data_IF_153299116490
#
_entry.id   IF_153299116490
#
_cell.length_a   1.000
_cell.length_b   1.000
_cell.length_c   1.000
_cell.angle_alpha   90.00
_cell.angle_beta   90.00
_cell.angle_gamma   90.00
#
_symmetry.space_group_name_H-M   'P 1'
#
loop_
_entity.id
_entity.type
_entity.pdbx_description
1 polymer ?
#
# COMPACT_ATOMS: atom_id res chain seq x y z
N UNK A 1 -29.37 4.69 -16.55
CA UNK A 1 -29.76 4.79 -14.95
C UNK A 1 -29.61 2.64 -14.86
N UNK A 2 -28.73 1.80 -14.80
CA UNK A 2 -28.94 0.22 -14.11
C UNK A 2 -27.56 0.77 -13.09
N UNK A 3 -27.90 0.10 -12.20
CA UNK A 3 -26.97 -0.03 -10.99
C UNK A 3 -26.91 -1.31 -11.17
N UNK A 4 -25.74 -2.52 -11.34
CA UNK A 4 -25.56 -3.73 -11.61
C UNK A 4 -26.07 -4.42 -10.19
N UNK A 5 -26.52 -5.64 -10.14
CA UNK A 5 -27.22 -6.07 -9.01
C UNK A 5 -26.44 -6.59 -8.27
N UNK A 6 -24.81 -7.04 -7.87
CA UNK A 6 -24.25 -7.08 -7.15
C UNK A 6 -24.15 -5.53 -6.10
N UNK A 7 -23.86 -4.26 -6.59
CA UNK A 7 -23.72 -3.02 -6.13
C UNK A 7 -25.01 -3.09 -5.63
N UNK A 8 -26.35 -3.12 -6.03
CA UNK A 8 -27.68 -3.27 -5.17
C UNK A 8 -27.75 -4.22 -3.74
N UNK A 9 -26.84 -5.63 -3.88
CA UNK A 9 -26.61 -6.44 -2.57
C UNK A 9 -25.50 -5.21 -1.38
N UNK A 10 -24.65 -4.73 -2.17
CA UNK A 10 -23.70 -3.86 -1.26
C UNK A 10 -24.69 -2.73 -0.76
N UNK A 11 -25.07 -2.22 -1.70
CA UNK A 11 -26.10 -1.02 -1.40
C UNK A 11 -26.84 -1.40 -0.05
N UNK A 12 -28.07 -2.39 -0.47
CA UNK A 12 -28.59 -3.02 0.68
C UNK A 12 -28.01 -3.19 1.66
N UNK A 13 -26.51 -4.01 1.83
CA UNK A 13 -25.96 -4.44 3.29
C UNK A 13 -25.61 -3.26 4.07
N UNK A 14 -25.12 -1.78 3.18
CA UNK A 14 -24.86 -0.32 4.43
C UNK A 14 -25.67 -0.07 4.51
N UNK A 15 -27.08 0.32 3.87
CA UNK A 15 -28.24 0.63 4.46
C UNK A 15 -28.90 0.09 5.96
N UNK A 16 -28.75 -1.37 5.43
CA UNK A 16 -29.41 -2.10 6.27
C UNK A 16 -28.59 -2.37 8.02
N UNK A 17 -27.64 -2.01 7.91
CA UNK A 17 -26.16 -1.61 9.10
C UNK A 17 -26.34 0.09 9.30
N UNK A 18 -27.00 0.73 8.93
CA UNK A 18 -27.90 2.22 9.66
C UNK A 18 -26.41 2.99 9.05
N UNK A 19 -25.76 2.83 7.84
CA UNK A 19 -24.27 3.28 7.11
C UNK A 19 -25.12 4.54 5.96
N UNK A 20 -25.60 5.42 6.25
CA UNK A 20 -26.11 6.38 5.58
C UNK A 20 -24.73 6.81 4.79
N UNK A 21 -24.70 7.79 5.87
CA UNK A 21 -23.23 8.36 5.53
C UNK A 21 -22.01 7.72 4.47
N UNK A 22 -22.37 6.17 4.47
CA UNK A 22 -21.18 5.32 3.65
C UNK A 22 -22.26 5.23 2.51
N UNK A 23 -23.66 5.25 2.00
CA UNK A 23 -23.81 4.91 1.36
C UNK A 23 -24.02 6.58 0.17
N UNK A 24 -23.97 7.75 1.28
CA UNK A 24 -23.86 8.99 0.19
C UNK A 24 -22.37 9.12 -0.21
N UNK A 25 -21.38 8.51 0.51
CA UNK A 25 -20.05 8.53 -0.03
C UNK A 25 -20.15 7.53 -1.28
N UNK A 26 -20.40 6.12 -0.77
CA UNK A 26 -20.36 5.05 -2.28
C UNK A 26 -21.31 5.88 -3.53
N UNK A 27 -22.24 6.67 -3.31
CA UNK A 27 -22.81 7.35 -4.89
C UNK A 27 -22.13 8.42 -5.10
N UNK A 28 -21.21 9.03 -3.91
CA UNK A 28 -20.35 10.50 -4.58
C UNK A 28 -19.15 9.41 -5.16
N UNK A 29 -18.85 8.27 -4.65
CA UNK A 29 -17.84 7.38 -5.56
C UNK A 29 -18.11 7.13 -7.02
N UNK A 30 -19.75 6.86 -7.16
CA UNK A 30 -20.15 6.23 -8.17
C UNK A 30 -20.31 7.44 -9.54
N UNK A 31 -20.29 8.69 -8.67
CA UNK A 31 -20.85 9.55 -9.71
C UNK A 31 -18.81 10.12 -9.72
N UNK A 32 -18.03 10.39 -8.98
CA UNK A 32 -16.44 10.43 -8.97
C UNK A 32 -15.86 9.28 -9.87
N UNK A 33 -16.26 7.91 -10.18
CA UNK A 33 -15.57 7.33 -10.80
C UNK A 33 -16.85 7.21 -12.37
N UNK A 34 -17.54 7.92 -12.72
CA UNK A 34 -18.06 8.35 -13.71
C UNK A 34 -17.36 9.40 -14.36
N UNK A 35 -16.91 10.36 -13.04
CA UNK A 35 -15.41 11.06 -14.00
C UNK A 35 -13.93 10.42 -14.36
N UNK A 36 -13.92 9.58 -13.56
CA UNK A 36 -12.49 8.59 -13.24
C UNK A 36 -12.92 7.82 -15.10
N UNK A 37 -13.77 7.77 -15.71
CA UNK A 37 -13.60 7.20 -17.12
C UNK A 37 -12.61 7.67 -17.98
N UNK A 38 -11.95 8.89 -17.33
CA UNK A 38 -10.95 9.60 -18.62
C UNK A 38 -9.59 9.26 -17.85
N UNK A 39 -9.74 8.76 -16.92
CA UNK A 39 -8.15 8.78 -16.40
C UNK A 39 -7.68 7.54 -16.51
N UNK A 40 -8.49 6.69 -16.80
CA UNK A 40 -7.90 5.37 -17.52
C UNK A 40 -7.79 5.17 -19.30
N UNK A 41 -7.96 6.51 -19.71
CA UNK A 41 -8.00 6.22 -21.13
C UNK A 41 -6.87 7.40 -21.62
N UNK A 42 -6.85 8.46 -20.08
CA UNK A 42 -5.49 9.22 -20.35
C UNK A 42 -4.36 8.45 -20.17
N UNK A 43 -4.09 7.68 -18.99
CA UNK A 43 -2.61 6.37 -19.00
C UNK A 43 -2.39 5.83 -20.29
N UNK A 44 -4.13 5.56 -20.76
CA UNK A 44 -3.25 4.74 -22.59
C UNK A 44 -2.63 5.20 -23.36
N UNK A 45 -2.90 6.81 -23.05
CA UNK A 45 -2.30 7.68 -24.39
C UNK A 45 -1.38 8.15 -24.04
N UNK A 46 -0.70 8.04 -22.87
CA UNK A 46 0.64 8.03 -21.79
C UNK A 46 2.05 7.65 -23.34
N UNK A 47 2.66 8.34 -23.89
CA UNK A 47 3.85 8.11 -24.69
C UNK A 47 4.91 7.18 -23.74
N UNK A 48 5.53 6.17 -24.01
CA UNK A 48 6.22 5.71 -23.15
C UNK A 48 7.69 5.82 -24.28
N UNK A 49 8.34 6.49 -22.75
CA UNK A 49 9.59 7.10 -23.62
C UNK A 49 10.91 5.96 -22.59
N UNK A 50 11.61 6.01 -22.94
CA UNK A 50 12.72 4.53 -21.85
C UNK A 50 13.42 5.48 -20.64
N UNK A 51 13.14 4.93 -19.25
CA UNK A 51 13.59 5.46 -18.45
C UNK A 51 14.79 4.70 -17.90
N UNK A 52 15.85 5.29 -17.72
CA UNK A 52 17.11 5.03 -17.10
C UNK A 52 17.44 5.55 -16.04
N UNK A 53 16.97 4.08 -15.15
CA UNK A 53 17.60 4.49 -13.62
C UNK A 53 18.90 5.00 -13.06
N UNK A 54 19.61 5.45 -11.85
CA UNK A 54 20.68 5.86 -11.92
C UNK A 54 21.34 4.02 -11.67
N UNK A 55 22.98 3.94 -12.32
CA UNK A 55 23.79 3.39 -11.75
C UNK A 55 24.05 3.30 -10.53
N UNK A 56 23.96 2.07 -9.90
CA UNK A 56 24.45 2.11 -8.41
C UNK A 56 25.90 2.59 -8.25
N UNK A 57 27.12 1.70 -9.23
CA UNK A 57 28.42 1.87 -9.45
C UNK A 57 28.73 3.10 -9.57
N UNK A 58 28.20 4.01 -9.90
CA UNK A 58 28.41 5.62 -10.83
C UNK A 58 28.06 6.60 -10.03
N UNK A 59 27.58 6.77 -8.83
CA UNK A 59 26.90 7.88 -8.30
C UNK A 59 27.68 8.48 -6.86
N UNK A 60 27.77 9.96 -6.32
CA UNK A 60 27.74 10.29 -5.42
C UNK A 60 27.75 9.75 -4.11
N UNK A 61 26.80 8.11 -4.24
CA UNK A 61 26.88 8.02 -3.15
C UNK A 61 27.88 6.90 -1.92
N UNK A 62 27.70 6.49 -0.89
CA UNK A 62 28.89 6.15 -0.61
C UNK A 62 29.20 4.48 -0.66
N UNK A 63 28.36 3.90 -2.05
CA UNK A 63 28.56 2.70 -2.36
C UNK A 63 27.58 1.49 -1.99
N UNK A 64 26.86 2.07 -0.80
CA UNK A 64 25.55 1.43 0.05
C UNK A 64 24.43 2.02 -0.77
N UNK A 65 23.51 1.02 -0.81
CA UNK A 65 22.16 1.51 -1.25
C UNK A 65 21.42 1.01 0.05
N UNK A 66 20.63 2.47 0.06
CA UNK A 66 19.91 2.68 1.82
C UNK A 66 18.22 2.04 1.29
N UNK A 67 17.71 1.52 0.19
CA UNK A 67 16.69 1.11 -0.15
C UNK A 67 16.13 0.48 -1.58
N UNK A 68 15.88 -0.69 -1.15
CA UNK A 68 15.37 -1.50 -2.23
C UNK A 68 13.96 -1.24 -2.55
N UNK A 69 13.57 -0.90 -3.09
CA UNK A 69 12.08 -0.68 -4.34
C UNK A 69 11.93 -1.88 -4.42
N UNK A 70 10.56 -2.54 -4.34
CA UNK A 70 10.69 -3.92 -4.93
C UNK A 70 8.86 -3.41 -5.34
N UNK A 71 8.47 -4.05 -6.71
CA UNK A 71 7.48 -3.74 -7.26
C UNK A 71 6.56 -4.87 -7.79
N UNK A 72 5.67 -5.22 -6.88
CA UNK A 72 5.12 -6.27 -7.69
C UNK A 72 4.01 -5.78 -8.46
N UNK A 73 4.57 -6.73 -9.99
CA UNK A 73 3.64 -6.38 -10.61
C UNK A 73 2.79 -7.62 -11.50
N UNK A 74 1.52 -7.72 -11.63
CA UNK A 74 1.14 -8.80 -12.53
C UNK A 74 0.08 -7.74 -13.26
N UNK A 75 0.49 -8.26 -14.81
CA UNK A 75 0.19 -7.09 -16.04
C UNK A 75 -0.48 -5.92 -15.36
N UNK A 76 -0.94 -5.22 -16.15
CA UNK A 76 -1.23 -3.44 -15.82
C UNK A 76 -0.35 -2.31 -16.36
N UNK A 77 0.58 -2.52 -17.22
CA UNK A 77 1.79 -2.38 -17.78
C UNK A 77 1.71 -0.37 -18.02
N UNK A 78 0.80 -0.16 -18.52
CA UNK A 78 0.43 0.81 -18.67
C UNK A 78 0.91 2.05 -17.27
N UNK A 79 -0.01 1.20 -15.84
CA UNK A 79 0.12 1.59 -14.86
C UNK A 79 1.86 1.22 -14.33
N UNK A 80 2.11 0.34 -14.25
CA UNK A 80 3.69 -0.01 -14.33
C UNK A 80 4.81 0.78 -14.25
N UNK A 81 4.21 1.43 -16.22
CA UNK A 81 5.38 2.70 -16.37
C UNK A 81 5.21 3.75 -16.04
N UNK A 82 3.86 4.16 -15.73
CA UNK A 82 3.72 5.43 -14.39
C UNK A 82 4.19 5.67 -13.28
N UNK A 83 4.06 4.62 -12.53
CA UNK A 83 4.65 4.07 -11.42
C UNK A 83 6.47 4.20 -11.54
N UNK A 84 6.56 3.56 -12.24
CA UNK A 84 8.30 3.36 -12.50
C UNK A 84 8.74 5.36 -12.92
N UNK A 85 8.26 5.98 -13.54
CA UNK A 85 8.50 7.42 -14.00
C UNK A 85 8.64 7.94 -13.21
N UNK A 86 7.18 7.97 -12.08
CA UNK A 86 6.98 8.88 -11.18
C UNK A 86 8.32 8.42 -9.94
N UNK A 87 8.63 7.16 -9.60
CA UNK A 87 9.54 6.42 -8.91
C UNK A 87 11.24 7.97 -9.80
N UNK A 88 11.20 7.50 -10.95
CA UNK A 88 12.50 8.15 -11.45
C UNK A 88 12.13 9.28 -11.41
N UNK A 89 11.34 10.63 -11.53
CA UNK A 89 11.28 12.18 -11.41
C UNK A 89 11.29 12.51 -9.94
N UNK A 90 10.84 11.21 -8.95
CA UNK A 90 10.61 12.15 -7.62
C UNK A 90 11.80 11.53 -6.41
N UNK A 91 12.42 10.88 -7.12
CA UNK A 91 13.98 10.19 -5.96
C UNK A 91 15.06 10.61 -6.74
N UNK A 92 15.81 11.55 -5.97
CA UNK A 92 17.08 12.33 -6.77
C UNK A 92 17.89 12.33 -5.66
N UNK A 93 17.72 12.12 -3.88
CA UNK A 93 19.10 12.09 -3.22
C UNK A 93 19.33 11.04 -2.43
N UNK A 94 18.29 10.04 -2.55
CA UNK A 94 18.46 8.83 -1.64
C UNK A 94 19.38 7.92 -2.79
N UNK A 95 20.13 6.97 -2.08
CA UNK A 95 20.99 5.68 -2.94
C UNK A 95 19.45 4.67 -2.97
N UNK A 96 19.04 4.06 -3.98
CA UNK A 96 18.42 3.27 -4.15
C UNK A 96 18.32 2.32 -5.60
N UNK A 97 17.58 1.36 -5.28
CA UNK A 97 17.45 -0.09 -6.29
C UNK A 97 16.05 -0.02 -6.49
N UNK A 98 15.59 -0.51 -7.67
CA UNK A 98 14.55 -1.11 -8.12
C UNK A 98 14.30 -2.55 -8.46
N UNK A 99 13.48 -3.27 -7.85
CA UNK A 99 13.60 -4.62 -8.12
C UNK A 99 11.88 -4.48 -8.62
N UNK A 100 11.80 -5.22 -10.32
CA UNK A 100 10.16 -5.78 -10.25
C UNK A 100 9.66 -6.88 -10.64
N UNK A 101 9.47 -7.22 -9.59
CA UNK A 101 9.20 -9.18 -9.01
C UNK A 101 7.61 -9.17 -10.19
N UNK A 102 7.67 -9.43 -11.37
CA UNK A 102 6.84 -9.64 -12.51
C UNK A 102 6.24 -11.07 -11.99
N UNK A 103 4.99 -11.21 -11.95
CA UNK A 103 4.35 -12.72 -11.74
C UNK A 103 3.48 -13.40 -12.08
N UNK A 104 4.44 -13.80 -13.65
CA UNK A 104 3.77 -14.29 -14.34
C UNK A 104 2.88 -13.65 -15.21
N UNK A 105 2.90 -11.89 -15.92
CA UNK A 105 2.65 -11.43 -16.60
C UNK A 105 2.50 -11.71 -18.05
N UNK A 106 0.95 -11.39 -18.84
CA UNK A 106 0.94 -11.65 -20.34
C UNK A 106 0.63 -10.65 -20.84
N UNK A 107 0.74 -9.33 -20.39
CA UNK A 107 0.62 -7.75 -21.30
C UNK A 107 1.81 -7.44 -21.68
N UNK A 108 2.04 -6.30 -22.07
CA UNK A 108 3.47 -5.41 -22.55
C UNK A 108 4.66 -5.29 -21.82
N UNK A 109 4.11 -6.02 -20.20
CA UNK A 109 5.25 -6.35 -18.89
C UNK A 109 6.09 -7.51 -19.21
N UNK A 110 6.16 -8.15 -20.38
CA UNK A 110 7.19 -8.86 -21.04
C UNK A 110 8.08 -8.35 -21.67
N UNK A 111 7.92 -7.38 -21.76
CA UNK A 111 8.66 -6.28 -22.63
C UNK A 111 9.55 -5.52 -21.94
N UNK A 112 8.85 -5.17 -20.80
CA UNK A 112 9.71 -4.59 -19.76
C UNK A 112 11.17 -3.87 -19.42
N UNK A 113 12.03 -4.62 -20.29
CA UNK A 113 13.76 -4.20 -20.49
C UNK A 113 13.51 -3.59 -21.80
N UNK A 114 12.86 -3.80 -22.46
CA UNK A 114 12.61 -2.64 -24.07
C UNK A 114 12.95 -1.11 -23.04
N UNK A 115 11.59 -0.81 -22.27
CA UNK A 115 11.01 0.11 -21.88
C UNK A 115 12.33 0.75 -20.47
N UNK A 116 12.73 0.22 -19.86
CA UNK A 116 13.48 0.23 -18.41
C UNK A 116 14.75 -0.30 -18.23
N UNK A 117 16.02 0.27 -18.20
CA UNK A 117 17.17 0.03 -17.49
C UNK A 117 17.51 0.10 -16.13
N UNK A 118 18.82 -0.38 -16.06
CA UNK A 118 19.43 -0.43 -14.38
C UNK A 118 17.80 -0.34 -13.54
N UNK A 119 17.55 -1.84 -13.75
CA UNK A 119 16.66 -1.95 -12.17
C UNK A 119 17.03 -3.66 -12.55
N UNK A 120 16.72 -4.49 -11.78
CA UNK A 120 16.60 -5.84 -11.31
C UNK A 120 15.37 -5.93 -11.73
N UNK A 121 15.18 -7.38 -12.35
CA UNK A 121 13.33 -7.72 -13.14
C UNK A 121 13.61 -9.55 -12.56
N UNK A 122 12.91 -9.41 -11.70
CA UNK A 122 12.60 -10.72 -11.19
C UNK A 122 11.22 -11.81 -12.00
N UNK A 123 11.62 -12.77 -13.00
CA UNK A 123 9.95 -13.27 -13.22
C UNK A 123 9.73 -14.49 -12.73
N UNK A 124 8.86 -14.56 -12.18
CA UNK A 124 7.89 -15.79 -11.48
C UNK A 124 7.38 -16.73 -13.16
N UNK A 125 7.76 -17.93 -12.76
CA UNK A 125 7.43 -19.17 -13.98
C UNK A 125 5.77 -19.28 -13.42
N UNK A 126 4.82 -19.14 -12.39
CA UNK A 126 3.73 -19.22 -11.78
C UNK A 126 3.39 -17.79 -11.43
N UNK A 127 1.77 -17.60 -11.16
CA UNK A 127 1.43 -16.12 -10.55
C UNK A 127 1.22 -16.82 -9.15
N UNK A 128 2.48 -16.32 -8.52
CA UNK A 128 2.43 -16.59 -6.68
C UNK A 128 1.03 -15.67 -5.95
N UNK A 129 0.81 -14.65 -6.54
CA UNK A 129 -0.13 -13.82 -5.73
C UNK A 129 0.95 -12.61 -4.90
N UNK A 130 0.00 -12.27 -4.26
CA UNK A 130 0.77 -10.19 -3.63
C UNK A 130 2.19 -10.83 -2.72
N UNK A 131 1.80 -11.27 -1.64
CA UNK A 131 3.01 -11.67 -0.36
C UNK A 131 3.62 -12.65 -1.51
N UNK A 132 3.50 -13.48 -1.39
CA UNK A 132 4.38 -14.31 -2.63
C UNK A 132 5.30 -13.81 -3.09
N UNK A 133 5.02 -13.40 -4.42
CA UNK A 133 5.90 -12.49 -4.91
C UNK A 133 6.68 -11.25 -4.67
N UNK A 134 6.17 -10.56 -3.30
CA UNK A 134 7.32 -10.01 -2.63
C UNK A 134 8.04 -10.56 -1.94
N UNK A 135 7.75 -11.69 -1.14
CA UNK A 135 8.85 -12.23 -0.21
C UNK A 135 9.56 -13.03 -1.14
N UNK A 136 9.43 -13.33 -2.53
CA UNK A 136 10.48 -13.65 -3.44
C UNK A 136 11.12 -13.08 -4.29
N UNK A 137 10.37 -11.49 -4.57
CA UNK A 137 11.46 -10.59 -4.66
C UNK A 137 12.40 -10.13 -3.62
N UNK A 138 11.75 -9.48 -2.58
CA UNK A 138 12.90 -9.60 -1.38
C UNK A 138 13.90 -10.25 -1.29
N UNK A 139 14.63 -11.58 -1.02
CA UNK A 139 15.45 -12.14 -1.30
C UNK A 139 16.68 -11.25 -2.55
N UNK A 140 16.21 -10.68 -3.05
CA UNK A 140 17.27 -10.34 -4.22
C UNK A 140 17.45 -8.67 -3.56
N UNK A 141 16.78 -7.62 -2.63
CA UNK A 141 17.23 -6.74 -1.94
C UNK A 141 18.57 -6.56 -1.20
N UNK A 142 19.53 -6.10 -2.29
CA UNK A 142 20.72 -5.36 -1.02
C UNK A 142 20.19 -4.23 -0.40
N UNK A 143 19.16 -2.76 -0.20
CA UNK A 143 19.24 -2.40 0.75
C UNK A 143 19.01 -2.05 2.16
N UNK A 144 19.49 -1.15 3.24
CA UNK A 144 19.28 -1.57 4.72
C UNK A 144 18.51 -1.80 4.39
N UNK A 145 17.05 -0.98 4.21
CA UNK A 145 15.55 -1.21 3.77
C UNK A 145 14.80 -1.63 3.14
N UNK A 146 13.23 -2.14 3.27
CA UNK A 146 13.32 -2.54 1.88
C UNK A 146 11.84 -2.02 1.88
N UNK A 147 11.48 -1.36 0.98
CA UNK A 147 10.31 -0.68 0.32
C UNK A 147 9.37 -1.39 -0.42
N UNK A 148 7.65 -2.02 -0.33
CA UNK A 148 7.14 -2.37 -1.58
C UNK A 148 6.39 -1.19 -1.43
N UNK A 149 6.13 -1.47 -3.08
CA UNK A 149 5.30 -0.35 -3.79
C UNK A 149 4.15 -0.77 -4.77
N UNK A 150 3.22 -1.00 -4.60
CA UNK A 150 2.52 -1.56 -5.48
C UNK A 150 2.37 -0.70 -6.80
N UNK A 151 2.00 -1.37 -8.25
CA UNK A 151 2.47 -1.05 -9.75
C UNK A 151 1.81 0.25 -10.08
N UNK A 152 0.17 0.13 -8.91
CA UNK A 152 -0.78 0.93 -9.44
C UNK A 152 -0.65 2.02 -8.59
N UNK A 153 0.38 2.85 -8.58
CA UNK A 153 0.93 4.03 -7.68
C UNK A 153 1.79 5.06 -8.40
N UNK A 154 1.66 6.36 -8.02
CA UNK A 154 2.15 7.63 -8.30
C UNK A 154 2.70 8.19 -7.00
N UNK A 155 4.18 8.21 -6.82
CA UNK A 155 5.31 8.55 -5.64
C UNK A 155 4.94 9.91 -5.89
N UNK A 156 4.99 10.64 -4.63
CA UNK A 156 4.99 12.51 -5.11
C UNK A 156 6.13 12.58 -4.73
N UNK A 157 6.51 14.18 -4.87
CA UNK A 157 7.68 14.58 -4.26
C UNK A 157 8.61 14.04 -3.46
N UNK A 158 9.60 14.18 -2.58
CA UNK A 158 10.24 13.77 -1.48
C UNK A 158 9.42 12.95 -0.29
N UNK A 159 8.93 11.80 -0.78
CA UNK A 159 8.29 10.98 -0.17
C UNK A 159 9.02 10.15 0.21
N UNK A 160 10.32 9.00 -0.47
CA UNK A 160 11.32 8.38 0.08
C UNK A 160 11.74 9.01 0.71
N UNK A 161 12.70 10.16 0.72
CA UNK A 161 13.22 11.03 1.58
C UNK A 161 12.96 10.74 2.73
N UNK A 162 11.61 11.68 2.84
CA UNK A 162 10.82 11.97 3.94
C UNK A 162 11.11 10.33 4.99
N UNK A 163 10.36 9.22 4.04
CA UNK A 163 10.20 7.83 4.87
C UNK A 163 11.61 7.75 5.23
N UNK A 164 12.81 7.87 5.03
CA UNK A 164 14.10 7.28 5.52
C UNK A 164 14.61 7.97 6.37
N UNK A 165 14.29 9.06 6.40
CA UNK A 165 14.94 10.29 7.52
C UNK A 165 14.17 9.87 8.77
N UNK A 166 12.65 9.58 8.40
CA UNK A 166 11.67 9.13 9.46
C UNK A 166 12.24 7.73 10.37
N UNK A 167 12.67 6.38 9.50
CA UNK A 167 12.97 5.32 9.93
C UNK A 167 14.51 5.46 10.20
N UNK A 168 15.68 6.31 10.02
CA UNK A 168 16.76 6.37 10.89
C UNK A 168 16.65 7.61 11.79
N UNK A 169 15.45 8.48 12.48
CA UNK A 169 15.08 8.92 13.41
C UNK A 169 14.79 8.81 14.78
N UNK A 170 14.46 7.17 14.34
CA UNK A 170 14.38 6.89 15.57
C UNK A 170 14.30 5.08 15.55
N UNK A 171 15.54 4.45 15.93
CA UNK A 171 15.67 3.29 15.82
C UNK A 171 14.66 2.23 16.51
N UNK A 172 13.27 2.16 17.27
CA UNK A 172 12.15 1.79 17.46
C UNK A 172 11.17 1.38 16.48
N UNK A 173 11.75 2.47 15.24
CA UNK A 173 10.78 2.70 14.17
C UNK A 173 11.00 0.95 13.21
N UNK A 174 9.95 0.74 13.17
CA UNK A 174 9.87 -0.57 12.46
C UNK A 174 9.41 -0.38 10.98
N UNK A 175 8.32 -0.31 11.35
CA UNK A 175 7.53 0.36 9.83
C UNK A 175 7.31 1.56 9.89
N UNK A 176 7.23 2.37 8.35
CA UNK A 176 6.60 3.30 8.07
C UNK A 176 5.78 3.29 6.96
N UNK A 177 4.44 4.56 6.84
CA UNK A 177 3.64 4.28 5.34
C UNK A 177 3.62 6.02 5.19
N UNK A 178 2.78 6.28 4.08
CA UNK A 178 2.87 7.47 3.45
C UNK A 178 1.35 7.89 3.67
N UNK A 179 1.07 9.13 3.57
CA UNK A 179 -0.33 9.57 3.27
C UNK A 179 -0.59 8.74 2.06
N UNK A 180 -1.67 8.28 1.79
CA UNK A 180 -2.31 7.86 0.65
C UNK A 180 -3.73 9.06 -0.09
N UNK A 181 -3.88 9.50 -1.28
CA UNK A 181 -4.59 9.75 -2.06
C UNK A 181 -5.17 9.28 -2.93
N UNK A 182 -6.27 9.22 -3.03
CA UNK A 182 -7.04 8.97 -4.42
C UNK A 182 -6.57 10.04 -6.14
N UNK A 183 -6.53 9.53 -7.15
CA UNK A 183 -6.34 10.33 -8.23
C UNK A 183 -7.08 11.44 -8.10
N UNK A 184 -8.24 11.50 -7.80
CA UNK A 184 -9.06 12.95 -7.42
C UNK A 184 -8.51 14.05 -6.49
N UNK A 185 -7.66 13.73 -5.80
CA UNK A 185 -7.34 14.20 -4.63
C UNK A 185 -8.17 14.23 -3.32
N UNK A 186 -8.81 13.29 -3.29
CA UNK A 186 -9.73 12.87 -2.21
C UNK A 186 -8.73 11.91 -1.68
N UNK A 187 -8.63 12.14 0.20
CA UNK A 187 -7.51 11.45 1.30
C UNK A 187 -8.25 9.74 1.13
N UNK A 188 -7.55 8.84 0.76
CA UNK A 188 -7.73 7.70 0.70
C UNK A 188 -7.21 6.98 1.92
N UNK A 189 -5.90 7.08 2.45
CA UNK A 189 -5.76 6.36 3.71
C UNK A 189 -4.91 7.76 4.63
N UNK A 190 -4.78 7.82 6.05
CA UNK A 190 -4.27 8.74 7.04
C UNK A 190 -3.48 7.43 8.05
N UNK A 191 -2.95 6.11 7.74
CA UNK A 191 -2.52 5.15 8.15
C UNK A 191 -4.20 4.78 8.46
N UNK A 192 -4.16 3.02 9.09
CA UNK A 192 -5.14 1.85 9.08
C UNK A 192 -5.28 1.66 10.72
N UNK A 193 -6.24 1.44 10.98
CA UNK A 193 -7.11 0.96 12.41
C UNK A 193 -7.52 -0.74 12.19
N UNK A 194 -7.07 -1.34 13.41
CA UNK A 194 -7.66 -2.75 13.47
C UNK A 194 -8.69 -2.70 14.79
N UNK A 195 -9.48 -2.72 14.48
CA UNK A 195 -10.86 -3.47 15.52
C UNK A 195 -10.47 -4.80 16.28
N UNK A 196 -11.24 -5.04 17.61
CA UNK A 196 -11.12 -6.57 18.05
C UNK A 196 -11.81 -7.33 17.72
N UNK A 197 -12.88 -6.78 17.15
CA UNK A 197 -13.45 -8.37 15.79
C UNK A 197 -12.97 -8.20 14.58
N UNK A 198 -11.11 -7.67 14.81
CA UNK A 198 -10.86 -7.65 13.35
C UNK A 198 -10.91 -7.35 11.76
N UNK A 199 -11.96 -6.42 12.32
CA UNK A 199 -11.79 -5.29 10.84
C UNK A 199 -11.15 -4.14 10.73
N UNK A 200 -10.87 -3.73 9.34
CA UNK A 200 -9.66 -3.53 9.15
C UNK A 200 -10.65 -1.79 8.19
N UNK A 201 -9.75 -0.45 9.45
CA UNK A 201 -10.24 1.04 8.49
C UNK A 201 -9.29 1.71 8.01
N UNK A 202 -9.18 2.22 6.87
CA UNK A 202 -8.46 3.36 6.34
C UNK A 202 -9.00 5.07 6.87
N UNK A 203 -8.00 5.32 7.88
CA UNK A 203 -8.48 6.77 8.91
C UNK A 203 -8.81 7.81 7.74
N UNK A 204 -9.56 8.24 8.15
CA UNK A 204 -9.84 9.43 7.19
C UNK A 204 -9.94 9.43 5.81
N UNK A 205 -10.63 8.16 4.96
CA UNK A 205 -11.18 7.58 3.96
C UNK A 205 -12.43 8.28 3.13
N UNK A 206 -11.83 9.04 2.19
CA UNK A 206 -13.05 9.86 1.51
C UNK A 206 -13.31 11.40 2.39
N UNK A 207 -12.38 11.71 3.69
CA UNK A 207 -12.29 13.20 3.65
C UNK A 207 -11.38 14.11 2.70
N UNK A 208 -11.77 15.29 3.46
CA UNK A 208 -10.33 16.24 2.80
C UNK A 208 -8.65 15.86 3.21
N UNK A 209 -8.14 15.81 2.59
CA UNK A 209 -6.33 15.44 3.08
C UNK A 209 -5.77 16.75 3.97
N UNK A 210 -6.09 17.67 3.25
CA UNK A 210 -5.43 18.98 4.24
C UNK A 210 -5.45 19.43 5.86
N UNK A 211 -7.14 18.24 6.16
CA UNK A 211 -7.38 18.66 7.52
C UNK A 211 -6.21 18.17 8.55
N UNK A 212 -5.95 18.93 9.51
CA UNK A 212 -5.06 18.95 10.31
C UNK A 212 -4.79 17.65 11.22
N UNK A 213 -5.83 16.65 11.44
CA UNK A 213 -6.24 15.60 11.76
C UNK A 213 -4.84 14.19 11.24
N UNK A 214 -4.91 14.67 10.29
CA UNK A 214 -4.15 13.89 9.13
C UNK A 214 -3.16 14.23 8.45
N UNK A 215 -2.53 15.69 9.36
CA UNK A 215 -1.27 16.02 8.79
C UNK A 215 0.07 16.29 9.88
N UNK A 216 -0.06 15.02 10.96
CA UNK A 216 1.22 15.18 11.58
C UNK A 216 1.55 13.53 11.78
N UNK A 217 2.85 13.42 12.19
CA UNK A 217 3.08 12.34 12.06
C UNK A 217 3.05 11.18 13.28
N UNK A 218 2.76 9.82 13.17
CA UNK A 218 1.94 9.45 14.56
C UNK A 218 1.82 7.66 14.07
N UNK A 219 1.93 7.04 15.46
CA UNK A 219 2.02 6.00 15.49
C UNK A 219 0.24 5.33 15.00
N UNK A 220 0.53 3.98 14.27
CA UNK A 220 -0.76 3.27 13.54
C UNK A 220 -1.26 2.13 13.91
N UNK A 221 -2.29 1.29 13.88
CA UNK A 221 -2.26 -0.21 13.89
C UNK A 221 -1.41 -0.76 13.02
N UNK A 222 -1.69 -0.41 11.50
CA UNK A 222 -0.94 -0.74 10.22
C UNK A 222 -0.79 -0.04 9.45
N UNK A 223 -0.19 -0.21 8.00
CA UNK A 223 0.13 0.48 7.11
C UNK A 223 -0.33 0.20 5.93
N UNK A 224 -1.42 -0.04 4.84
CA UNK A 224 -1.39 -0.65 3.78
C UNK A 224 -0.45 -0.99 3.05
N UNK A 225 -0.73 -2.29 2.73
CA UNK A 225 0.47 -3.09 1.59
C UNK A 225 1.01 -2.36 0.07
N UNK A 226 0.30 -1.39 -0.41
CA UNK A 226 -0.08 -0.75 -1.22
C UNK A 226 1.73 0.08 -0.75
N UNK A 227 2.44 1.26 -0.17
CA UNK A 227 3.62 1.37 0.49
C UNK A 227 3.78 1.52 1.53
N UNK A 228 4.68 0.62 1.96
CA UNK A 228 5.93 -0.24 3.34
C UNK A 228 7.14 0.09 3.17
N UNK A 229 7.32 0.93 4.05
CA UNK A 229 8.97 0.96 3.86
C UNK A 229 9.80 0.04 5.54
N UNK A 230 9.91 -0.67 5.51
CA UNK A 230 10.19 -1.65 6.88
C UNK A 230 12.29 -1.95 6.59
N UNK A 231 12.76 -2.05 8.54
CA UNK A 231 13.78 -2.36 8.27
C UNK A 231 14.41 -3.95 7.37
N UNK A 232 15.04 -3.83 6.99
CA UNK A 232 15.33 -5.33 5.82
C UNK A 232 15.58 -6.27 6.92
N UNK A 233 16.37 -6.20 7.77
CA UNK A 233 16.74 -7.50 9.35
C UNK A 233 15.57 -7.59 10.14
N UNK A 234 14.59 -6.59 9.85
CA UNK A 234 13.44 -7.06 10.62
C UNK A 234 12.43 -7.84 9.77
N UNK A 235 12.17 -7.15 8.79
CA UNK A 235 11.29 -8.06 7.76
C UNK A 235 12.06 -9.47 7.62
N UNK A 236 13.66 -10.22 7.36
CA UNK A 236 14.02 -11.14 7.53
C UNK A 236 13.56 -12.06 8.60
N UNK A 237 13.92 -11.22 10.28
CA UNK A 237 13.77 -11.88 11.40
C UNK A 237 12.32 -12.14 11.64
N UNK A 238 11.29 -11.64 11.19
CA UNK A 238 9.96 -11.80 10.74
C UNK A 238 9.69 -13.32 9.88
N UNK A 239 10.33 -13.42 8.65
CA UNK A 239 10.19 -14.14 7.95
C UNK A 239 9.71 -13.91 6.94
N UNK A 240 9.26 -12.47 6.85
CA UNK A 240 8.48 -11.87 5.45
C UNK A 240 6.84 -11.72 5.87
N UNK A 241 6.18 -11.43 4.54
CA UNK A 241 4.71 -11.67 4.42
C UNK A 241 4.38 -13.36 4.64
N UNK A 242 3.43 -13.11 5.94
CA UNK A 242 2.79 -14.74 6.24
C UNK A 242 1.88 -15.01 5.39
N UNK A 243 2.15 -16.12 5.14
CA UNK A 243 1.33 -17.19 3.45
C UNK A 243 0.32 -18.00 4.16
N UNK A 244 0.12 -17.37 5.49
CA UNK A 244 -1.75 -17.64 5.90
C UNK A 244 -2.57 -17.23 4.87
N UNK A 245 -1.96 -15.48 5.01
CA UNK A 245 -2.90 -14.88 4.18
C UNK A 245 -2.77 -14.96 2.48
N UNK A 246 -2.15 -16.07 2.06
CA UNK A 246 -2.06 -16.00 0.33
C UNK A 246 -3.70 -15.84 -0.25
N UNK A 247 -3.71 -15.29 -1.13
CA UNK A 247 -3.10 -14.39 -2.15
C UNK A 247 -3.15 -13.12 -1.67
N UNK A 248 -4.26 -12.54 -0.65
CA UNK A 248 -3.36 -11.28 -0.06
C UNK A 248 -4.94 -11.06 1.49
N UNK A 249 -4.90 -9.72 1.45
CA UNK A 249 -5.70 -9.34 2.57
C UNK A 249 -5.20 -9.93 4.02
N UNK A 250 -5.26 -8.41 4.47
CA UNK A 250 -4.25 -8.92 6.13
C UNK A 250 -3.02 -9.17 6.24
N UNK A 251 -2.63 -9.55 4.81
CA UNK A 251 -0.42 -9.50 5.13
C UNK A 251 0.14 -8.44 5.82
N UNK A 252 -0.79 -7.37 5.74
CA UNK A 252 0.01 -5.83 5.81
C UNK A 252 -0.27 -5.76 7.30
N UNK A 253 -1.35 -5.90 7.89
CA UNK A 253 -1.94 -6.02 9.26
C UNK A 253 -1.38 -7.04 9.93
N UNK A 254 -0.74 -8.35 9.57
CA UNK A 254 -0.35 -9.35 10.74
C UNK A 254 1.21 -8.69 10.66
N UNK A 255 1.87 -8.54 9.62
CA UNK A 255 3.38 -7.47 9.54
C UNK A 255 3.55 -6.77 10.11
N UNK A 256 2.31 -5.84 10.49
CA UNK A 256 2.73 -4.73 11.52
C UNK A 256 2.62 -5.45 12.94
N UNK A 257 1.61 -6.13 13.32
CA UNK A 257 1.30 -6.75 14.30
C UNK A 257 2.34 -7.55 14.76
N UNK A 258 3.28 -8.67 13.75
CA UNK A 258 4.31 -9.21 14.23
C UNK A 258 5.93 -8.00 14.27
N UNK A 259 5.31 -6.72 14.11
CA UNK A 259 6.64 -5.75 13.90
C UNK A 259 6.41 -4.88 15.84
N UNK A 260 5.18 -5.10 15.99
CA UNK A 260 4.96 -4.64 17.41
C UNK A 260 4.82 -5.23 18.45
N UNK A 261 4.45 -6.78 18.14
CA UNK A 261 4.98 -7.68 19.03
C UNK A 261 6.30 -7.94 19.64
N UNK A 262 7.52 -7.45 18.60
CA UNK A 262 9.09 -7.45 18.49
C UNK A 262 9.16 -6.07 19.66
N UNK A 263 8.38 -5.09 20.08
CA UNK A 263 8.55 -3.57 20.40
C UNK A 263 8.80 -2.59 19.67
N UNK A 264 8.84 -2.73 18.23
CA UNK A 264 8.92 -2.18 17.31
C UNK A 264 7.61 -0.98 16.68
N UNK A 265 7.75 0.22 16.60
CA UNK A 265 6.40 1.33 15.89
C UNK A 265 6.02 0.63 14.82
N UNK A 266 4.91 1.62 14.36
CA UNK A 266 4.36 1.37 12.77
C UNK A 266 4.01 2.67 12.70
N UNK A 267 4.75 3.30 11.81
CA UNK A 267 4.20 4.94 11.81
C UNK A 267 4.05 5.66 10.82
N UNK A 268 2.63 6.49 10.61
CA UNK A 268 2.08 6.69 9.27
C UNK A 268 2.70 8.21 9.54
N UNK A 269 3.68 8.72 7.97
CA UNK A 269 3.72 10.13 7.92
C UNK A 269 3.39 10.77 6.47
N UNK A 270 2.53 11.52 7.38
CA UNK A 270 1.93 12.73 6.24
C UNK A 270 2.73 13.60 5.25
N UNK A 271 3.91 13.61 5.32
CA UNK A 271 4.93 14.70 4.66
C UNK A 271 5.39 13.86 3.67
N UNK A 272 5.29 12.19 3.06
CA UNK A 272 5.17 11.32 2.45
C UNK A 272 3.91 11.20 1.87
N UNK A 273 3.56 11.68 0.41
CA UNK A 273 2.51 11.54 -0.49
C UNK A 273 2.57 10.52 -1.64
N UNK A 274 1.77 9.15 -1.66
CA UNK A 274 1.37 8.63 -2.53
C UNK A 274 -0.02 8.42 -3.38
N UNK A 275 0.13 8.34 -4.02
CA UNK A 275 -1.43 8.38 -5.10
C UNK A 275 -1.38 6.84 -5.37
N UNK A 276 -2.62 6.47 -4.74
CA UNK A 276 -2.76 4.97 -5.30
C UNK A 276 -4.41 5.00 -5.69
N UNK A 277 -4.03 4.14 -7.13
CA UNK A 277 -5.79 4.29 -8.51
C UNK A 277 -6.39 2.94 -7.75
N UNK A 278 -6.52 2.02 -7.01
CA UNK A 278 -6.91 1.13 -6.26
C UNK A 278 -8.03 0.36 -7.31
N UNK A 279 -8.51 -1.08 -7.07
CA UNK A 279 -8.96 -2.01 -8.15
C UNK A 279 -8.66 -1.95 -9.14
N UNK A 280 -7.34 -1.50 -9.90
CA UNK A 280 -6.34 -1.46 -11.18
C UNK A 280 -6.47 -2.73 -11.35
N UNK A 281 -5.17 -3.52 -10.57
CA UNK A 281 -4.48 -4.86 -10.84
C UNK A 281 -5.48 -5.76 -10.15
N UNK A 282 -5.95 -5.60 -8.75
CA UNK A 282 -6.55 -6.80 -8.02
C UNK A 282 -8.52 -6.90 -8.57
N UNK A 283 -8.70 -7.13 -9.56
CA UNK A 283 -9.63 -7.60 -10.10
C UNK A 283 -10.27 -8.88 -10.43
N UNK A 284 -9.34 -10.25 -9.84
CA UNK A 284 -9.38 -11.27 -9.97
C UNK A 284 -10.02 -12.05 -8.91
N UNK A 285 -9.95 -11.41 -7.40
CA UNK A 285 -9.95 -12.47 -6.44
C UNK A 285 -11.60 -12.43 -5.70
N UNK A 286 -11.72 -13.67 -5.04
CA UNK A 286 -13.34 -13.57 -4.53
C UNK A 286 -13.37 -12.27 -3.55
N UNK A 287 -14.59 -11.96 -3.73
CA UNK A 287 -14.65 -11.59 -2.33
C UNK A 287 -14.62 -11.88 -0.91
N UNK A 288 -14.28 -13.34 -0.68
CA UNK A 288 -14.37 -14.22 0.33
C UNK A 288 -12.88 -14.16 0.71
N UNK A 289 -12.10 -14.35 -0.08
CA UNK A 289 -10.45 -13.99 0.50
C UNK A 289 -10.57 -13.02 1.41
N UNK A 290 -10.38 -11.65 1.60
CA UNK A 290 -10.98 -11.04 2.79
C UNK A 290 -11.56 -11.40 4.00
N UNK A 291 -12.33 -12.30 4.05
CA UNK A 291 -13.01 -12.34 4.84
C UNK A 291 -12.48 -13.65 5.72
N UNK A 292 -12.08 -14.61 4.60
CA UNK A 292 -11.24 -15.63 5.47
C UNK A 292 -10.47 -15.41 5.90
N UNK A 293 -9.42 -14.45 5.56
CA UNK A 293 -7.87 -14.23 6.09
C UNK A 293 -8.33 -13.18 7.15
N UNK A 294 -9.30 -12.27 7.47
CA UNK A 294 -9.77 -11.94 8.48
C UNK A 294 -10.05 -12.72 9.77
N UNK A 295 -10.77 -13.91 9.33
CA UNK A 295 -10.78 -15.03 10.50
C UNK A 295 -9.21 -15.57 10.92
N UNK A 296 -8.63 -15.95 9.91
CA UNK A 296 -7.31 -16.08 10.44
C UNK A 296 -6.60 -15.33 11.50
N UNK A 297 -6.91 -13.76 10.82
CA UNK A 297 -5.88 -12.67 11.75
C UNK A 297 -6.15 -12.83 12.51
N UNK A 298 -8.25 -13.02 13.17
CA UNK A 298 -8.69 -12.74 14.63
C UNK A 298 -7.91 -14.30 15.15
N UNK A 299 -7.51 -15.37 15.04
CA UNK A 299 -7.59 -16.55 15.63
C UNK A 299 -6.51 -16.91 15.74
N UNK A 300 -5.06 -15.99 14.99
CA UNK A 300 -3.73 -15.84 15.33
C UNK A 300 -3.51 -14.79 16.42
N UNK A 301 -4.43 -13.78 16.19
CA UNK A 301 -4.29 -12.76 17.14
C UNK A 301 -4.99 -12.18 17.97
N UNK A 302 -6.10 -13.48 18.38
CA UNK A 302 -6.84 -13.24 19.38
C UNK A 302 -6.33 -12.67 20.63
N UNK A 303 -5.95 -13.06 21.37
CA UNK A 303 -5.13 -12.57 22.69
C UNK A 303 -5.04 -10.77 22.32
N UNK A 304 -4.35 -10.40 21.64
CA UNK A 304 -3.53 -9.22 21.48
C UNK A 304 -5.07 -8.26 21.10
N UNK A 305 -5.77 -8.87 20.32
CA UNK A 305 -7.27 -8.18 20.12
C UNK A 305 -8.19 -7.76 20.91
N UNK A 306 -7.85 -9.00 21.83
CA UNK A 306 -8.88 -8.83 23.14
C UNK A 306 -8.35 -7.85 24.12
N UNK A 307 -7.25 -7.82 24.80
CA UNK A 307 -6.45 -6.53 25.27
C UNK A 307 -6.00 -5.52 25.04
N UNK A 308 -5.65 -5.12 23.57
CA UNK A 308 -5.20 -4.08 23.13
C UNK A 308 -5.95 -3.14 22.25
N UNK A 309 -7.02 -3.94 21.82
CA UNK A 309 -8.07 -3.10 20.83
C UNK A 309 -9.85 -3.00 20.95
N UNK A 310 -9.93 -2.07 20.38
CA UNK A 310 -11.79 -1.55 20.81
C UNK A 310 -12.37 -2.24 20.34
N UNK A 311 -13.41 -2.37 20.76
CA UNK A 311 -14.86 -2.94 20.03
C UNK A 311 -15.00 -2.28 18.87
N UNK A 312 -15.17 -2.29 17.88
CA UNK A 312 -15.89 -2.39 16.54
C UNK A 312 -17.57 -1.65 17.13
N UNK A 313 -17.32 -0.46 17.11
CA UNK A 313 -18.61 0.38 17.08
C UNK A 313 -19.24 0.52 15.93
N UNK A 314 -20.59 0.11 15.68
CA UNK A 314 -21.60 0.42 14.81
C UNK A 314 -22.14 2.01 14.86
N UNK A 315 -21.66 2.92 14.26
CA UNK A 315 -22.02 3.99 14.31
C UNK A 315 -21.50 5.25 15.39
N UNK A 316 -20.87 5.99 14.78
CA UNK A 316 -20.49 7.66 15.38
C UNK A 316 -19.37 7.44 16.69
N UNK A 317 -18.05 7.69 16.56
CA UNK A 317 -17.61 9.05 17.08
C UNK A 317 -16.00 8.98 16.68
N UNK A 318 -15.60 10.01 15.34
CA UNK A 318 -14.70 10.69 15.11
C UNK A 318 -13.33 10.35 15.90
N UNK A 319 -14.47 10.66 17.39
CA UNK A 319 -13.25 10.92 18.63
C UNK A 319 -12.25 9.67 18.72
N UNK A 320 -13.00 8.52 18.89
CA UNK A 320 -12.33 7.42 19.07
C UNK A 320 -11.07 7.32 17.81
N UNK A 321 -11.33 7.24 17.30
CA UNK A 321 -10.37 7.13 15.51
C UNK A 321 -9.39 8.24 15.66
N UNK A 322 -9.87 9.68 16.21
CA UNK A 322 -8.75 10.71 16.64
C UNK A 322 -8.00 10.79 18.41
N UNK A 323 -8.50 9.96 19.17
CA UNK A 323 -8.11 9.62 20.44
C UNK A 323 -6.80 7.98 19.96
N UNK A 324 -7.21 7.52 18.81
CA UNK A 324 -6.34 6.59 18.49
C UNK A 324 -5.13 7.02 17.81
N UNK A 325 -5.25 7.96 16.73
CA UNK A 325 -4.65 8.63 15.88
C UNK A 325 -3.75 9.39 17.17
N UNK A 326 -3.70 9.65 18.31
CA UNK A 326 -3.15 10.96 19.07
C UNK A 326 -2.36 10.57 20.06
N UNK A 327 -1.86 9.39 19.96
CA UNK A 327 -1.34 8.50 21.19
C UNK A 327 0.12 7.84 19.93
#
# INVERSE_FOLDING_TARGET
MLISKNRFKKIWYYLKKGRINVFFNIFRLSLLNRLNGNYKSIVKKIEKKPLIFPELNNSNFSGEVSVSIIIPVYNQWDYTYLCLKSILKNTKVISYEVIIADDNSSDETVNIEKYVKNVKIIRNKNNLGFLRNCNNAAKHASGKYILFLNNDTEVQKVWLKNLLQLMESDDKIGIAGPKFIYPNGVLLEAGCIIWKDGESWQYGMFDNPDRPEYNYSRETDFISGACIIIKKELFYEIGGFDERYAPAYYEDADLAFEVRKRGYKVVYLPSSVVIHYENITYKKYKPDDGQVNKEKFIQKWKKKLENEHYEHMNNINKILCKQKSQF
#
